data_IF_314805075365
#
_entry.id   IF_314805075365
#
_cell.length_a   1.000
_cell.length_b   1.000
_cell.length_c   1.000
_cell.angle_alpha   90.00
_cell.angle_beta   90.00
_cell.angle_gamma   90.00
#
_symmetry.space_group_name_H-M   'P 1'
#
loop_
_entity.id
_entity.type
_entity.pdbx_description
1 polymer ?
#
# COMPACT_ATOMS: atom_id res chain seq x y z
N UNK A 1 6.88 -24.22 -6.67
CA UNK A 1 7.38 -22.82 -6.34
C UNK A 1 8.17 -22.69 -5.18
N UNK A 2 9.47 -22.16 -5.11
CA UNK A 2 10.23 -22.01 -3.95
C UNK A 2 10.00 -21.23 -2.94
N UNK A 3 10.44 -21.11 -1.74
CA UNK A 3 10.46 -19.98 -0.84
C UNK A 3 10.20 -18.89 -1.19
N UNK A 4 11.16 -18.60 -1.88
CA UNK A 4 11.72 -17.33 -2.29
C UNK A 4 10.82 -16.32 -3.93
N UNK A 5 10.11 -17.54 -4.43
CA UNK A 5 9.09 -16.95 -5.80
C UNK A 5 7.51 -16.69 -5.06
N UNK A 6 7.15 -17.56 -3.87
CA UNK A 6 6.78 -17.63 -3.42
C UNK A 6 6.13 -16.46 -2.58
N UNK A 7 7.02 -15.73 -2.06
CA UNK A 7 7.52 -14.49 -1.00
C UNK A 7 7.10 -13.32 -2.25
N UNK A 8 7.94 -13.28 -3.23
CA UNK A 8 7.39 -12.49 -4.59
C UNK A 8 6.38 -12.65 -5.04
N UNK A 9 5.55 -13.68 -5.05
CA UNK A 9 4.22 -13.66 -6.01
C UNK A 9 3.50 -12.90 -4.88
N UNK A 10 3.63 -13.30 -3.74
CA UNK A 10 2.35 -12.37 -2.86
C UNK A 10 2.49 -11.25 -2.55
N UNK A 11 3.83 -10.59 -2.67
CA UNK A 11 4.35 -9.27 -2.29
C UNK A 11 3.60 -8.60 -3.81
N UNK A 12 3.93 -9.25 -4.83
CA UNK A 12 3.65 -8.82 -6.42
C UNK A 12 1.73 -8.75 -6.74
N UNK A 13 1.52 -9.57 -5.62
CA UNK A 13 -0.28 -9.56 -5.92
C UNK A 13 -0.98 -8.22 -5.00
N UNK A 14 0.04 -7.95 -3.97
CA UNK A 14 -0.57 -6.49 -3.13
C UNK A 14 -0.44 -5.56 -3.69
N UNK A 15 0.59 -5.40 -4.74
CA UNK A 15 1.28 -4.02 -5.09
C UNK A 15 0.39 -3.61 -6.43
N UNK A 16 -0.13 -4.60 -6.78
CA UNK A 16 -0.38 -4.64 -8.24
C UNK A 16 -2.34 -3.75 -8.36
N UNK A 17 -3.09 -4.17 -7.53
CA UNK A 17 -4.30 -3.36 -7.24
C UNK A 17 -3.82 -2.31 -6.75
N UNK A 18 -3.37 -1.30 -6.22
CA UNK A 18 -2.49 -0.07 -5.56
C UNK A 18 -2.46 0.79 -6.82
N UNK A 19 -2.38 0.53 -7.79
CA UNK A 19 -2.01 1.76 -9.33
C UNK A 19 -3.58 1.62 -9.73
N UNK A 20 -3.83 0.13 -9.82
CA UNK A 20 -5.26 0.29 -10.44
C UNK A 20 -6.59 0.96 -9.30
N UNK A 21 -6.16 0.92 -8.30
CA UNK A 21 -7.36 2.03 -7.24
C UNK A 21 -6.63 3.84 -7.23
N UNK A 22 -6.09 3.64 -8.05
CA UNK A 22 -5.78 5.03 -8.61
C UNK A 22 -6.09 5.93 -9.45
N UNK A 23 -6.52 4.59 -10.64
CA UNK A 23 -7.14 4.81 -12.07
C UNK A 23 -8.13 5.29 -12.22
N UNK A 24 -8.56 6.21 -13.45
CA UNK A 24 -9.84 7.23 -13.48
C UNK A 24 -9.70 8.10 -12.63
N UNK A 25 -9.42 8.89 -11.48
CA UNK A 25 -9.44 9.63 -11.11
C UNK A 25 -8.82 11.02 -11.10
N UNK A 26 -9.46 12.31 -11.09
CA UNK A 26 -8.84 13.32 -10.83
C UNK A 26 -7.54 13.44 -9.73
N UNK A 27 -7.42 14.99 -9.75
CA UNK A 27 -5.84 14.86 -8.65
C UNK A 27 -6.98 15.55 -7.36
N UNK A 28 -8.20 15.75 -7.69
CA UNK A 28 -8.94 16.23 -6.20
C UNK A 28 -9.32 14.70 -5.46
N UNK A 29 -9.53 14.19 -6.41
CA UNK A 29 -10.07 13.24 -5.52
C UNK A 29 -8.83 12.18 -5.07
N UNK A 30 -8.18 12.01 -5.57
CA UNK A 30 -6.91 10.65 -5.19
C UNK A 30 -6.45 12.14 -3.83
N UNK A 31 -6.06 13.06 -3.82
CA UNK A 31 -5.96 13.66 -2.47
C UNK A 31 -7.13 13.93 -1.38
N UNK A 32 -8.45 14.23 -1.57
CA UNK A 32 -9.15 13.94 -0.68
C UNK A 32 -9.13 13.10 0.21
N UNK A 33 -8.93 13.56 1.70
CA UNK A 33 -9.09 12.80 3.07
C UNK A 33 -10.64 11.99 3.26
N UNK A 34 -10.93 11.09 3.20
CA UNK A 34 -11.84 10.48 3.39
C UNK A 34 -11.92 9.79 5.00
N UNK A 35 -11.04 10.18 5.88
CA UNK A 35 -11.18 9.62 7.07
C UNK A 35 -10.61 10.72 8.41
N UNK A 36 -10.94 10.65 9.39
CA UNK A 36 -10.44 11.71 10.40
C UNK A 36 -9.32 11.51 10.55
N UNK A 37 -8.67 10.81 10.21
CA UNK A 37 -6.56 10.20 10.60
C UNK A 37 -6.39 11.18 9.05
N UNK A 38 -6.88 11.47 7.99
CA UNK A 38 -6.10 12.28 7.09
C UNK A 38 -6.15 11.24 5.71
N UNK A 39 -6.47 10.37 6.09
CA UNK A 39 -6.70 9.03 4.72
C UNK A 39 -6.84 9.50 3.68
N UNK A 40 -6.21 9.31 2.75
CA UNK A 40 -6.28 9.38 0.81
C UNK A 40 -5.48 8.63 0.14
N UNK A 41 -6.29 8.39 -0.50
CA UNK A 41 -5.60 7.31 -1.99
C UNK A 41 -3.97 7.91 -2.69
N UNK A 42 -4.17 9.19 -2.83
CA UNK A 42 -2.60 9.42 -3.20
C UNK A 42 -1.64 9.02 -2.14
N UNK A 43 -1.82 9.55 -0.92
CA UNK A 43 -0.88 9.45 0.20
C UNK A 43 -0.84 8.03 0.44
N UNK A 44 -1.52 6.95 0.51
CA UNK A 44 -1.64 6.01 0.63
C UNK A 44 -0.30 5.47 -0.27
N UNK A 45 -0.40 5.35 -1.22
CA UNK A 45 0.39 5.02 -2.46
C UNK A 45 1.64 5.53 -2.44
N UNK A 46 1.98 6.72 -2.11
CA UNK A 46 3.66 7.22 -1.94
C UNK A 46 4.00 7.07 -0.59
N UNK A 47 3.31 6.48 0.32
CA UNK A 47 3.65 6.11 1.44
C UNK A 47 4.52 4.58 1.33
N UNK A 48 3.49 4.01 0.74
CA UNK A 48 3.33 2.37 0.57
C UNK A 48 4.69 2.11 -0.58
N UNK A 49 4.98 3.05 -1.54
CA UNK A 49 6.22 3.15 -2.53
C UNK A 49 7.40 3.78 -1.26
N UNK A 50 7.63 4.51 -0.15
CA UNK A 50 8.32 5.01 0.15
C UNK A 50 9.05 4.05 1.46
N UNK A 51 8.09 3.21 1.90
CA UNK A 51 8.18 1.99 2.63
C UNK A 51 8.91 0.36 1.88
N UNK A 52 8.37 0.71 0.47
CA UNK A 52 9.05 -0.10 -0.22
C UNK A 52 10.75 0.34 -0.14
N UNK A 53 11.01 1.66 -0.80
CA UNK A 53 12.28 1.89 -0.82
C UNK A 53 13.23 2.21 0.49
N UNK A 54 12.53 2.54 1.71
CA UNK A 54 13.58 2.00 3.26
C UNK A 54 13.72 0.88 3.14
N UNK A 55 12.78 -0.20 3.07
CA UNK A 55 12.89 -1.69 3.43
C UNK A 55 13.88 -2.85 2.65
N UNK A 56 13.63 -2.28 1.28
CA UNK A 56 14.62 -3.20 0.07
C UNK A 56 15.79 -2.35 -0.40
N UNK A 57 15.72 -1.07 0.50
CA UNK A 57 17.08 -0.19 0.28
C UNK A 57 17.60 -0.26 1.24
N UNK A 58 17.67 1.22 2.32
CA UNK A 58 18.63 1.48 3.20
C UNK A 58 18.95 -0.30 4.17
N UNK A 59 18.28 -0.52 4.63
CA UNK A 59 17.80 -2.01 5.51
C UNK A 59 19.18 -2.82 4.72
N UNK A 60 19.44 -2.75 3.54
CA UNK A 60 20.25 -4.06 2.97
C UNK A 60 21.39 -3.23 2.12
N UNK A 61 21.69 -1.54 2.68
CA UNK A 61 22.83 -0.92 2.01
C UNK A 61 22.48 -0.85 0.34
N UNK A 62 21.67 -0.82 0.03
CA UNK A 62 21.15 -0.51 -1.37
C UNK A 62 20.48 0.54 -1.79
N UNK A 63 21.08 2.07 -1.56
CA UNK A 63 20.08 3.24 -1.14
C UNK A 63 19.43 3.18 -2.82
N UNK A 64 18.16 3.70 -2.72
CA UNK A 64 17.46 4.28 -3.88
C UNK A 64 17.74 4.75 -5.03
N UNK A 65 18.70 6.03 -4.82
CA UNK A 65 19.05 6.85 -5.47
C UNK A 65 18.88 7.94 -5.89
N UNK A 66 17.19 8.22 -5.62
CA UNK A 66 16.19 9.62 -5.95
C UNK A 66 16.22 10.33 -4.07
N UNK A 67 15.93 11.34 -4.04
CA UNK A 67 15.87 11.94 -2.92
C UNK A 67 14.68 11.62 -2.34
N UNK A 68 14.12 10.95 -0.98
CA UNK A 68 12.90 11.13 0.08
C UNK A 68 12.61 11.67 0.79
N UNK A 69 12.48 12.67 0.78
CA UNK A 69 13.02 13.84 1.80
C UNK A 69 12.11 13.83 2.76
N UNK A 70 10.45 13.04 2.78
CA UNK A 70 9.66 12.89 3.45
C UNK A 70 9.99 11.70 4.42
N UNK A 71 11.02 10.98 4.41
CA UNK A 71 11.89 10.03 4.92
C UNK A 71 12.89 10.09 6.01
N UNK A 72 13.51 11.48 5.96
CA UNK A 72 14.58 11.90 6.10
C UNK A 72 14.28 12.25 8.22
N UNK A 73 15.22 12.43 8.33
CA UNK A 73 15.18 12.58 9.91
C UNK A 73 14.64 14.07 10.42
N UNK A 74 13.49 14.09 11.39
CA UNK A 74 12.91 15.29 11.55
C UNK A 74 12.14 15.62 10.27
N UNK A 75 11.82 14.61 9.28
CA UNK A 75 10.59 15.07 8.70
C UNK A 75 8.93 15.26 9.44
N UNK A 76 8.47 16.02 9.43
CA UNK A 76 6.75 16.00 9.86
C UNK A 76 6.81 14.81 9.84
N UNK A 77 5.75 14.54 10.98
CA UNK A 77 4.77 13.12 11.31
C UNK A 77 3.79 13.13 9.80
N UNK A 78 4.08 11.75 9.16
CA UNK A 78 3.18 11.41 8.06
C UNK A 78 3.48 12.12 7.13
N UNK A 79 4.47 12.47 6.14
CA UNK A 79 5.08 13.53 5.55
C UNK A 79 5.05 12.81 4.26
N UNK A 80 4.91 11.50 4.40
CA UNK A 80 4.71 10.28 2.77
C UNK A 80 3.22 10.11 2.82
N UNK A 81 2.40 10.38 4.13
CA UNK A 81 1.17 9.88 3.96
C UNK A 81 0.19 11.35 2.85
N UNK A 82 0.69 12.02 2.62
CA UNK A 82 0.36 12.62 1.57
C UNK A 82 0.97 13.33 0.48
N UNK A 83 0.68 13.46 -0.76
CA UNK A 83 1.52 14.23 -1.53
C UNK A 83 1.16 15.79 -1.83
N UNK A 84 2.49 16.37 -1.82
CA UNK A 84 2.48 17.86 -2.55
C UNK A 84 2.13 18.60 -3.26
N UNK A 85 1.54 19.70 -4.20
CA UNK A 85 1.05 20.28 -5.21
C UNK A 85 1.79 20.15 -5.69
N UNK A 86 3.40 19.47 -6.21
CA UNK A 86 4.38 19.38 -7.00
C UNK A 86 4.94 17.75 -7.08
N UNK A 87 3.98 17.11 -6.27
CA UNK A 87 3.85 16.12 -6.64
C UNK A 87 2.38 15.33 -7.21
N UNK A 88 2.69 15.34 -8.45
CA UNK A 88 1.51 15.39 -9.16
C UNK A 88 0.98 13.38 -9.04
N UNK A 89 0.03 13.27 -9.76
CA UNK A 89 -0.66 11.87 -9.28
C UNK A 89 0.31 11.03 -10.53
N UNK A 90 0.19 11.35 -11.68
CA UNK A 90 1.26 10.65 -12.51
C UNK A 90 3.01 10.61 -11.71
N UNK A 91 3.17 11.80 -11.05
CA UNK A 91 4.74 11.34 -10.68
C UNK A 91 4.10 10.12 -9.12
N UNK A 92 3.54 10.14 -8.59
CA UNK A 92 3.23 9.64 -7.82
C UNK A 92 3.03 7.98 -8.32
N UNK A 93 2.47 7.90 -9.30
CA UNK A 93 2.36 6.82 -9.74
C UNK A 93 3.93 5.88 -10.36
N UNK A 94 4.39 7.28 -10.97
CA UNK A 94 5.51 6.67 -11.51
C UNK A 94 6.80 6.54 -10.54
N UNK A 95 6.88 7.13 -9.41
CA UNK A 95 7.25 6.56 -8.05
C UNK A 95 7.51 5.37 -7.63
N UNK A 96 5.83 5.27 -7.58
CA UNK A 96 5.73 3.35 -7.07
C UNK A 96 6.38 2.81 -7.79
N UNK A 97 6.32 2.64 -9.37
CA UNK A 97 6.78 2.09 -10.06
C UNK A 97 8.62 1.98 -9.76
N UNK A 98 9.38 2.88 -9.91
CA UNK A 98 10.54 2.96 -9.50
C UNK A 98 11.21 2.36 -8.28
N UNK A 99 10.46 2.85 -7.43
CA UNK A 99 10.46 1.91 -6.19
C UNK A 99 10.21 0.77 -6.26
N UNK A 100 9.27 0.29 -6.95
CA UNK A 100 9.03 -1.66 -7.09
C UNK A 100 10.14 -1.95 -7.86
N UNK A 101 10.62 -1.29 -9.04
CA UNK A 101 11.56 -1.66 -9.56
C UNK A 101 13.24 -1.74 -8.85
N UNK A 102 13.57 -1.19 -8.12
CA UNK A 102 14.48 -1.06 -6.83
C UNK A 102 14.34 -2.55 -6.17
N UNK A 103 13.65 -1.92 -5.48
CA UNK A 103 13.10 -3.52 -4.72
C UNK A 103 13.25 -4.56 -4.85
N UNK A 104 12.63 -4.73 -6.45
CA UNK A 104 12.67 -5.95 -6.99
C UNK A 104 13.98 -6.55 -6.95
N UNK A 105 15.10 -5.76 -7.41
CA UNK A 105 16.67 -5.80 -8.07
C UNK A 105 16.98 -6.11 -6.80
N UNK A 106 16.76 -5.24 -5.65
CA UNK A 106 17.45 -5.73 -4.02
C UNK A 106 17.01 -7.11 -3.73
N UNK A 107 15.23 -7.76 -3.93
CA UNK A 107 15.27 -8.96 -3.53
C UNK A 107 15.77 -10.19 -5.03
N UNK A 108 16.30 -9.89 -5.87
CA UNK A 108 16.76 -10.74 -6.66
C UNK A 108 18.41 -11.01 -6.17
N UNK A 109 18.84 -9.85 -6.02
CA UNK A 109 20.59 -10.20 -5.73
C UNK A 109 21.06 -10.53 -4.46
N UNK A 110 19.62 -10.95 -3.19
CA UNK A 110 20.12 -11.45 -2.17
C UNK A 110 19.28 -12.60 -2.15
N UNK A 111 19.84 -13.56 -1.03
CA UNK A 111 19.00 -14.72 -0.31
C UNK A 111 18.28 -14.07 0.90
N UNK A 112 17.40 -15.24 1.49
CA UNK A 112 16.11 -14.83 2.56
C UNK A 112 16.80 -15.16 3.21
N UNK A 113 18.14 -15.62 3.87
CA UNK A 113 19.27 -15.17 5.03
C UNK A 113 19.87 -14.37 4.86
N UNK A 114 19.83 -13.56 4.26
CA UNK A 114 20.88 -12.30 3.57
C UNK A 114 20.84 -10.85 4.78
N UNK A 115 22.05 -10.68 5.55
CA UNK A 115 21.10 -9.35 6.76
C UNK A 115 21.02 -8.35 6.71
N UNK A 116 20.06 -7.46 7.13
CA UNK A 116 19.56 -6.59 7.11
C UNK A 116 19.10 -6.18 8.41
N UNK A 117 19.58 -4.21 8.72
CA UNK A 117 19.27 -3.88 9.75
C UNK A 117 17.91 -2.48 9.68
N UNK A 118 16.84 -3.01 10.37
CA UNK A 118 15.95 -1.60 10.05
C UNK A 118 16.31 -1.18 11.45
N UNK A 119 16.61 0.21 11.25
CA UNK A 119 16.97 1.01 12.46
C UNK A 119 16.29 1.60 13.03
N UNK A 120 14.82 2.03 12.59
CA UNK A 120 13.22 2.26 13.56
C UNK A 120 12.57 1.30 14.27
N UNK A 121 13.32 -0.32 14.08
CA UNK A 121 12.49 -0.86 15.05
C UNK A 121 13.30 -1.02 16.18
N UNK A 122 12.36 -1.50 17.48
CA UNK A 122 13.28 -2.07 18.71
C UNK A 122 14.73 -3.02 18.78
N UNK A 123 15.59 -2.46 19.15
CA UNK A 123 16.92 -2.83 19.42
C UNK A 123 17.09 -4.52 19.24
N UNK A 124 15.95 -4.85 19.83
CA UNK A 124 15.66 -6.77 20.19
C UNK A 124 15.32 -7.54 18.99
N UNK A 125 15.13 -6.60 17.82
CA UNK A 125 14.41 -6.75 16.27
C UNK A 125 15.02 -6.04 15.60
N UNK A 126 15.88 -5.03 15.63
CA UNK A 126 16.36 -4.34 14.45
C UNK A 126 17.30 -5.29 13.23
N UNK A 127 17.90 -6.37 14.09
CA UNK A 127 18.78 -6.59 13.07
C UNK A 127 18.07 -8.42 12.93
N UNK A 128 17.84 -8.22 11.09
CA UNK A 128 16.73 -9.37 10.84
C UNK A 128 17.72 -10.00 9.22
N UNK A 129 16.42 -10.53 8.77
CA UNK A 129 16.80 -10.88 7.60
C UNK A 129 15.99 -10.44 5.92
N UNK A 130 16.05 -10.60 4.77
CA UNK A 130 15.21 -10.54 3.58
C UNK A 130 14.11 -11.27 3.93
N UNK A 131 14.01 -12.69 4.43
CA UNK A 131 12.78 -13.61 4.51
C UNK A 131 11.87 -12.64 5.73
N UNK A 132 12.31 -12.39 6.83
CA UNK A 132 11.37 -11.59 7.38
C UNK A 132 11.17 -10.08 6.61
N UNK A 133 12.02 -9.73 6.01
CA UNK A 133 11.54 -7.87 5.78
C UNK A 133 10.46 -8.37 4.55
N UNK A 134 10.69 -9.48 3.83
CA UNK A 134 9.30 -9.57 2.55
C UNK A 134 8.28 -10.24 3.58
N UNK A 135 8.40 -10.67 4.24
CA UNK A 135 6.70 -11.07 5.00
C UNK A 135 6.62 -9.70 5.25
N UNK A 136 6.97 -8.99 6.68
CA UNK A 136 7.05 -7.82 7.19
C UNK A 136 6.11 -6.95 5.55
N UNK A 137 6.76 -6.79 4.90
CA UNK A 137 5.94 -5.78 3.47
C UNK A 137 4.95 -6.64 2.18
N UNK A 138 4.88 -8.13 2.94
CA UNK A 138 3.24 -8.45 2.42
C UNK A 138 2.64 -8.08 3.48
N UNK A 139 2.71 -8.05 4.64
CA UNK A 139 1.81 -7.48 5.32
C UNK A 139 1.81 -6.14 5.73
N UNK A 140 2.26 -4.90 5.54
CA UNK A 140 2.35 -4.05 5.57
C UNK A 140 1.40 -3.64 4.32
N UNK A 141 1.85 -3.98 2.97
CA UNK A 141 0.97 -3.75 1.75
C UNK A 141 -0.52 -3.86 1.60
N UNK A 142 -0.24 -5.11 2.06
CA UNK A 142 -1.93 -6.03 2.26
C UNK A 142 -2.86 -5.14 3.22
N UNK A 143 -2.03 -4.52 4.39
CA UNK A 143 -2.75 -3.87 5.50
C UNK A 143 -3.09 -2.36 4.70
N UNK A 144 -2.66 -1.78 4.25
CA UNK A 144 -2.78 -0.84 3.16
C UNK A 144 -3.77 -0.61 2.39
N UNK A 145 -3.52 -1.64 1.14
CA UNK A 145 -4.49 -1.68 0.06
C UNK A 145 -5.72 -2.42 0.65
N UNK A 146 -6.07 -2.91 1.92
CA UNK A 146 -7.38 -2.96 2.45
C UNK A 146 -8.00 -1.28 2.98
N UNK A 147 -7.36 -0.04 2.79
CA UNK A 147 -7.69 0.51 3.23
C UNK A 147 -8.55 1.02 2.12
N UNK A 148 -6.87 1.42 1.12
CA UNK A 148 -7.24 1.72 -0.18
C UNK A 148 -8.42 1.26 -1.15
N UNK A 149 -8.96 0.05 -0.48
CA UNK A 149 -10.29 -1.09 -1.16
C UNK A 149 -11.45 -0.06 -0.51
N UNK A 150 -11.81 0.31 0.54
CA UNK A 150 -12.36 1.37 1.26
C UNK A 150 -12.90 2.58 0.72
N UNK A 151 -11.43 3.32 0.81
CA UNK A 151 -11.70 4.19 0.44
C UNK A 151 -12.04 4.68 -1.11
N UNK A 152 -11.39 3.96 -1.99
CA UNK A 152 -11.79 3.98 -3.41
C UNK A 152 -13.59 3.55 -3.40
N UNK A 153 -13.70 2.74 -2.74
CA UNK A 153 -15.36 2.32 -2.73
C UNK A 153 -16.60 3.61 -2.42
N UNK A 154 -15.50 4.24 -1.10
CA UNK A 154 -16.34 5.19 -0.72
C UNK A 154 -15.96 7.09 -2.36
N UNK A 155 -15.21 6.74 -2.81
CA UNK A 155 -15.21 7.76 -3.64
C UNK A 155 -16.30 7.22 -4.91
N UNK A 156 -15.87 6.63 -5.68
CA UNK A 156 -16.73 5.91 -6.63
C UNK A 156 -17.63 5.37 -6.42
N UNK A 157 -17.75 4.17 -5.85
CA UNK A 157 -18.65 2.83 -5.59
C UNK A 157 -17.68 1.70 -5.96
N UNK A 158 -16.17 2.01 -6.79
CA UNK A 158 -15.82 0.72 -7.49
C UNK A 158 -15.17 -0.11 -6.14
N UNK A 159 -15.20 -1.38 -6.32
CA UNK A 159 -14.68 -2.26 -5.39
C UNK A 159 -14.33 -3.51 -6.08
N UNK A 160 -13.55 -4.27 -5.57
CA UNK A 160 -12.89 -5.75 -5.66
C UNK A 160 -11.68 -6.23 -5.73
N UNK A 161 -10.97 -7.10 -5.63
CA UNK A 161 -9.53 -6.78 -5.77
C UNK A 161 -8.49 -7.19 -6.48
N UNK A 162 -8.88 -7.04 -8.25
CA UNK A 162 -7.99 -6.00 -9.24
C UNK A 162 -9.42 -5.94 -10.25
N UNK A 163 -8.61 -5.33 -11.42
CA UNK A 163 -9.49 -5.13 -12.86
C UNK A 163 -10.29 -6.47 -13.40
N UNK A 164 -9.37 -7.55 -13.24
CA UNK A 164 -9.99 -8.40 -13.65
C UNK A 164 -10.90 -9.69 -13.05
N UNK A 165 -10.71 -9.38 -11.51
CA UNK A 165 -11.04 -10.23 -10.50
C UNK A 165 -11.69 -9.36 -9.16
N UNK A 166 -12.82 -9.54 -9.20
CA UNK A 166 -13.57 -8.93 -8.13
C UNK A 166 -13.44 -9.01 -6.71
N UNK A 167 -13.55 -10.34 -6.79
CA UNK A 167 -13.57 -11.18 -5.04
C UNK A 167 -14.45 -11.03 -4.84
N UNK A 168 -16.17 -10.30 -5.41
CA UNK A 168 -17.13 -10.21 -4.77
C UNK A 168 -18.13 -11.01 -5.10
N UNK A 169 -19.04 -11.80 -4.41
CA UNK A 169 -19.89 -12.36 -4.85
C UNK A 169 -20.48 -11.54 -6.10
N UNK A 170 -21.08 -12.60 -6.90
CA UNK A 170 -21.57 -12.13 -8.30
C UNK A 170 -23.33 -11.64 -8.05
N UNK A 171 -23.57 -10.52 -8.10
CA UNK A 171 -24.69 -9.82 -7.65
C UNK A 171 -25.51 -8.74 -7.99
N UNK A 172 -26.02 -8.35 -8.56
CA UNK A 172 -26.45 -7.48 -9.81
C UNK A 172 -27.00 -5.75 -8.43
N UNK A 173 -26.34 -4.61 -9.42
CA UNK A 173 -26.52 -3.73 -8.51
C UNK A 173 -27.51 -3.73 -7.42
N UNK A 174 -28.84 -4.44 -7.96
CA UNK A 174 -30.18 -4.47 -7.01
C UNK A 174 -30.11 -5.12 -6.05
N UNK A 175 -29.08 -5.98 -6.22
CA UNK A 175 -29.45 -7.26 -4.85
C UNK A 175 -28.49 -6.37 -3.81
N UNK A 176 -27.24 -5.89 -4.38
CA UNK A 176 -26.22 -5.26 -3.27
C UNK A 176 -26.80 -4.02 -2.84
N UNK A 177 -28.14 -3.33 -3.15
CA UNK A 177 -28.71 -2.35 -2.52
C UNK A 177 -29.63 -2.76 -1.27
N UNK A 178 -30.40 -3.87 -1.75
CA UNK A 178 -31.18 -4.37 -0.98
C UNK A 178 -30.56 -4.91 0.36
N UNK A 179 -29.16 -5.41 0.05
CA UNK A 179 -28.29 -6.35 1.19
C UNK A 179 -27.94 -5.25 2.10
N UNK A 180 -27.63 -4.29 1.38
CA UNK A 180 -26.73 -3.04 2.70
C UNK A 180 -28.23 -2.66 3.21
N UNK A 181 -29.14 -2.30 2.99
CA UNK A 181 -30.69 -1.98 3.56
C UNK A 181 -30.85 -3.02 4.80
N UNK A 182 -30.90 -4.20 4.35
CA UNK A 182 -31.02 -5.66 5.13
C UNK A 182 -30.14 -5.20 6.65
N UNK A 183 -28.25 -4.98 5.90
CA UNK A 183 -27.48 -5.05 7.16
C UNK A 183 -28.10 -3.66 8.34
N UNK A 184 -28.59 -2.67 7.91
CA UNK A 184 -28.69 -1.16 8.35
C UNK A 184 -29.76 -1.36 9.41
N UNK A 185 -31.32 -2.45 9.02
CA UNK A 185 -32.05 -2.35 9.52
C UNK A 185 -31.69 -3.57 10.60
N UNK A 186 -30.86 -4.23 10.31
CA UNK A 186 -30.13 -5.23 11.68
C UNK A 186 -29.61 -4.15 12.34
N UNK A 187 -28.31 -3.58 12.01
CA UNK A 187 -27.43 -2.57 13.33
C UNK A 187 -28.22 -1.66 13.63
N UNK A 188 -29.52 -1.18 13.26
CA UNK A 188 -30.42 -0.42 13.78
C UNK A 188 -31.46 -0.98 14.75
N UNK A 189 -31.50 -2.50 14.65
CA UNK A 189 -32.34 -3.22 15.81
C UNK A 189 -31.42 -3.60 17.21
N UNK A 190 -30.14 -3.09 17.11
CA UNK A 190 -29.45 -3.06 18.09
C UNK A 190 -29.51 -1.48 19.37
N UNK A 191 -29.48 -1.63 20.23
CA UNK A 191 -29.01 -0.72 21.16
C UNK A 191 -28.11 0.63 21.11
N UNK A 192 -27.66 1.91 20.79
CA UNK A 192 -27.11 2.32 21.15
C UNK A 192 -25.90 3.11 22.01
#
# INVERSE_FOLDING_TARGET
MDEKAMLIYYLRRQRDPLLWKLSNLGERQLRMPMTATGTNLLGVAKHVASVDVGYFGEVFGRPFGEPTPWMDEGAEPNADMWATRDESADWVRSFCRRAWEHSDATIEALDLDAPGVVAWWPPERRNTDLRTVLVHMIAETARHVGQVDIVRELIDGRAGADQTWSNLPDQGDNDWKNYVQRLRKLAESFPG
#
